data_IF_154291239294
#
_entry.id   IF_154291239294
#
_cell.length_a   1.000
_cell.length_b   1.000
_cell.length_c   1.000
_cell.angle_alpha   90.00
_cell.angle_beta   90.00
_cell.angle_gamma   90.00
#
_symmetry.space_group_name_H-M   'P 1'
#
loop_
_entity.id
_entity.type
_entity.pdbx_description
1 polymer ?
#
# COMPACT_ATOMS: atom_id res chain seq x y z
N UNK A 1 22.17 -7.14 1.37
CA UNK A 1 21.38 -7.50 2.03
C UNK A 1 20.19 -6.21 2.14
N UNK A 2 19.02 -6.16 1.80
CA UNK A 2 18.58 -5.22 1.74
C UNK A 2 17.56 -4.85 2.70
N UNK A 3 17.29 -4.19 3.65
CA UNK A 3 16.55 -3.77 4.52
C UNK A 3 15.60 -2.91 4.23
N UNK A 4 14.00 -3.06 3.61
CA UNK A 4 13.64 -2.37 2.95
C UNK A 4 12.27 -2.00 4.06
N UNK A 5 11.23 -1.39 4.31
CA UNK A 5 9.87 -0.79 4.70
C UNK A 5 8.74 -0.82 3.94
N UNK A 6 7.86 -1.26 4.41
CA UNK A 6 6.12 -1.45 4.11
C UNK A 6 5.65 -0.76 4.99
N UNK A 7 4.71 0.37 4.25
CA UNK A 7 3.41 0.68 4.96
C UNK A 7 2.06 -0.02 4.54
N UNK A 8 1.55 -0.90 5.36
CA UNK A 8 0.31 -1.32 5.01
C UNK A 8 -0.77 -0.35 5.44
N UNK A 9 -1.44 0.06 4.78
CA UNK A 9 -2.81 0.59 4.26
C UNK A 9 -4.11 0.44 4.32
N UNK A 10 -4.95 -0.02 5.43
CA UNK A 10 -6.01 -0.99 5.70
C UNK A 10 -6.78 -0.99 6.37
N UNK A 11 -8.48 -0.49 6.29
CA UNK A 11 -9.54 -0.13 7.45
C UNK A 11 -9.36 -1.00 8.50
N UNK A 12 -9.12 -2.66 7.94
CA UNK A 12 -9.61 -3.62 8.41
C UNK A 12 -7.89 -3.94 8.82
N UNK A 13 -8.11 -3.48 10.88
CA UNK A 13 -6.97 -3.55 11.51
C UNK A 13 -6.13 -4.87 11.28
N UNK A 14 -7.08 -6.29 12.00
CA UNK A 14 -6.93 -7.65 11.68
C UNK A 14 -6.32 -7.91 10.54
N UNK A 15 -6.47 -7.40 9.26
CA UNK A 15 -6.10 -7.66 8.11
C UNK A 15 -4.82 -7.12 7.89
N UNK A 16 -4.34 -6.00 8.17
CA UNK A 16 -3.41 -5.08 7.60
C UNK A 16 -2.03 -5.61 8.98
N UNK A 17 -2.64 -6.19 10.15
CA UNK A 17 -1.66 -6.63 11.19
C UNK A 17 -1.43 -7.67 10.87
N UNK A 18 -2.21 -8.82 10.43
CA UNK A 18 -1.67 -9.35 9.65
C UNK A 18 -0.56 -9.95 8.94
N UNK A 19 -0.99 -9.14 7.72
CA UNK A 19 -0.43 -8.91 6.03
C UNK A 19 1.23 -8.29 7.03
N UNK A 20 1.25 -7.37 7.99
CA UNK A 20 2.39 -6.88 8.78
C UNK A 20 3.34 -7.92 8.98
N UNK A 21 2.66 -8.85 9.74
CA UNK A 21 3.22 -10.16 10.27
C UNK A 21 4.08 -10.86 10.27
N UNK A 22 3.26 -11.32 8.31
CA UNK A 22 4.13 -12.33 7.64
C UNK A 22 4.74 -11.49 6.92
N UNK A 23 5.02 -10.25 6.81
CA UNK A 23 6.01 -9.66 6.68
C UNK A 23 7.32 -9.48 6.91
N UNK A 24 6.97 -9.58 8.43
CA UNK A 24 8.26 -8.73 9.92
C UNK A 24 8.81 -10.92 9.87
N UNK A 25 7.71 -12.00 9.49
CA UNK A 25 8.69 -13.50 9.28
C UNK A 25 9.37 -13.35 8.37
N UNK A 26 9.60 -12.84 7.36
CA UNK A 26 10.46 -12.74 5.80
C UNK A 26 11.25 -12.03 6.34
N UNK A 27 11.53 -10.90 7.76
CA UNK A 27 12.83 -10.13 7.39
C UNK A 27 12.19 -8.79 6.98
N UNK A 28 10.79 -8.33 6.62
CA UNK A 28 10.74 -7.11 6.17
C UNK A 28 10.11 -6.38 7.05
N UNK A 29 10.37 -5.18 7.03
CA UNK A 29 9.73 -4.24 8.34
C UNK A 29 8.62 -3.77 7.69
N UNK A 30 7.69 -3.95 8.49
CA UNK A 30 6.39 -3.73 7.82
C UNK A 30 5.50 -2.96 9.68
N UNK A 31 4.75 -1.35 8.29
CA UNK A 31 4.35 -1.29 9.88
C UNK A 31 2.61 -0.92 8.95
N UNK A 32 1.49 -0.26 9.82
CA UNK A 32 0.21 -0.54 9.54
C UNK A 32 -0.59 1.17 9.53
N UNK A 33 -1.02 1.87 9.30
CA UNK A 33 -2.45 2.56 9.28
C UNK A 33 -3.75 2.37 8.75
N UNK A 34 -4.45 2.43 9.51
CA UNK A 34 -5.45 2.00 9.19
C UNK A 34 -6.85 3.41 8.30
N UNK A 35 -5.92 4.38 8.60
CA UNK A 35 -6.85 5.58 7.55
C UNK A 35 -5.67 6.15 7.00
N UNK A 36 -6.75 7.13 5.94
CA UNK A 36 -5.45 7.37 4.91
C UNK A 36 -4.53 8.87 5.65
N UNK A 37 -5.35 9.52 6.52
CA UNK A 37 -4.55 10.64 6.97
C UNK A 37 -3.75 10.05 7.82
N UNK A 38 -4.02 9.19 8.44
CA UNK A 38 -2.28 8.94 9.43
C UNK A 38 -1.49 8.30 8.73
N UNK A 39 -1.83 8.01 7.50
CA UNK A 39 -0.73 6.83 6.29
C UNK A 39 -0.11 7.61 6.10
N UNK A 40 -1.00 9.20 5.37
CA UNK A 40 -0.20 10.46 4.86
C UNK A 40 1.04 10.63 5.83
N UNK A 41 0.82 11.02 7.19
CA UNK A 41 1.49 11.25 8.21
C UNK A 41 2.44 10.62 8.39
N UNK A 42 2.48 9.45 8.53
CA UNK A 42 3.48 8.20 8.30
C UNK A 42 4.35 8.34 7.17
N UNK A 43 4.30 8.52 5.78
CA UNK A 43 4.50 8.67 4.47
C UNK A 43 5.63 10.03 5.00
N UNK A 44 5.13 10.96 5.39
CA UNK A 44 5.43 12.16 5.26
C UNK A 44 6.81 11.90 5.99
N UNK A 45 6.55 11.65 7.52
CA UNK A 45 7.36 11.45 8.24
C UNK A 45 8.75 10.76 8.36
N UNK A 46 8.99 9.66 7.58
CA UNK A 46 9.56 8.72 7.69
C UNK A 46 9.12 7.95 6.12
N UNK A 47 9.34 8.12 5.28
CA UNK A 47 9.03 7.70 4.11
C UNK A 47 9.21 6.10 4.11
N UNK A 48 8.66 4.92 3.67
CA UNK A 48 8.88 3.57 3.67
C UNK A 48 9.40 3.52 1.65
N UNK A 49 9.84 2.61 1.45
CA UNK A 49 10.13 2.06 -0.15
C UNK A 49 8.81 1.45 -0.73
N UNK A 50 7.48 1.13 0.05
CA UNK A 50 6.32 0.47 -0.74
C UNK A 50 5.68 0.76 0.53
N UNK A 51 4.35 1.38 -0.64
CA UNK A 51 2.90 1.47 0.24
C UNK A 51 2.15 0.55 -0.44
N UNK A 52 1.47 -0.49 0.38
CA UNK A 52 0.09 -1.45 0.05
C UNK A 52 -1.06 -0.55 0.76
N UNK A 53 -2.09 -0.33 -0.08
CA UNK A 53 -3.03 0.69 0.00
C UNK A 53 -4.29 0.11 -0.60
N UNK A 54 -5.34 -0.14 0.50
CA UNK A 54 -6.33 -0.14 0.44
C UNK A 54 -7.28 0.93 0.01
N UNK A 55 -7.91 0.39 -1.68
CA UNK A 55 -8.71 1.65 -1.77
C UNK A 55 -9.93 1.89 -1.48
N UNK A 56 -10.42 1.17 -1.35
CA UNK A 56 -11.82 1.32 -0.58
C UNK A 56 -11.99 1.57 1.38
N UNK A 57 -11.64 3.32 1.68
CA UNK A 57 -11.60 3.02 2.85
C UNK A 57 -13.00 4.33 3.47
N UNK A 58 -13.12 4.01 4.82
CA UNK A 58 -14.32 5.45 4.70
C UNK A 58 -13.36 6.96 5.36
N UNK A 59 -13.83 8.15 4.90
CA UNK A 59 -12.94 9.18 4.79
C UNK A 59 -12.39 9.05 3.49
N UNK A 60 -10.98 9.42 3.89
CA UNK A 60 -10.20 9.41 2.68
C UNK A 60 -9.11 8.21 2.30
N UNK A 61 -10.05 7.92 0.98
CA UNK A 61 -10.18 6.37 0.48
C UNK A 61 -8.48 6.69 -0.14
N UNK A 62 -8.11 5.17 -0.63
CA UNK A 62 -6.83 5.32 -1.15
C UNK A 62 -6.53 6.01 -2.31
N UNK A 63 -7.47 6.06 -3.49
CA UNK A 63 -7.36 7.07 -4.31
C UNK A 63 -6.80 8.50 -4.01
N UNK A 64 -7.38 9.41 -3.09
CA UNK A 64 -7.25 10.45 -2.31
C UNK A 64 -5.54 10.52 -1.69
N UNK A 65 -5.58 9.53 -1.20
CA UNK A 65 -4.00 9.20 -0.36
C UNK A 65 -3.08 8.91 -1.71
N UNK A 66 -3.28 8.60 -2.61
CA UNK A 66 -2.28 8.04 -4.38
C UNK A 66 -1.91 9.73 -4.46
N UNK A 67 -3.35 10.54 -4.61
CA UNK A 67 -3.44 11.60 -5.51
C UNK A 67 -2.52 12.80 -4.50
N UNK A 68 -2.56 12.80 -2.82
CA UNK A 68 -1.55 13.88 -2.53
C UNK A 68 -0.21 13.27 -2.29
N UNK A 69 0.14 11.75 -2.62
CA UNK A 69 1.66 11.77 -2.45
C UNK A 69 1.86 12.50 -3.91
N UNK A 70 1.11 12.18 -5.14
CA UNK A 70 1.56 12.63 -6.00
C UNK A 70 1.89 14.12 -5.98
N UNK A 71 0.79 14.94 -5.70
CA UNK A 71 0.98 15.94 -5.16
C UNK A 71 2.25 16.91 -4.67
N UNK A 72 2.58 15.82 -3.52
CA UNK A 72 4.16 16.21 -3.34
C UNK A 72 5.08 15.25 -3.65
N UNK A 73 5.09 15.17 -5.10
CA UNK A 73 6.01 14.64 -5.56
C UNK A 73 6.61 13.23 -4.78
N UNK A 74 5.80 12.18 -4.27
CA UNK A 74 6.56 11.35 -4.19
C UNK A 74 6.78 10.53 -4.72
N UNK A 75 8.08 9.84 -4.75
CA UNK A 75 7.75 8.59 -5.52
C UNK A 75 8.27 7.41 -4.94
N UNK A 76 7.43 6.88 -4.50
CA UNK A 76 6.89 5.94 -3.34
C UNK A 76 5.95 4.97 -4.23
N UNK A 77 6.58 3.63 -5.06
CA UNK A 77 5.81 2.88 -5.55
C UNK A 77 4.47 2.44 -4.70
N UNK A 78 3.24 2.15 -4.79
CA UNK A 78 2.28 1.79 -4.44
C UNK A 78 1.34 1.06 -5.21
N UNK A 79 0.75 -0.34 -4.30
CA UNK A 79 0.40 -1.35 -4.70
C UNK A 79 -0.92 -1.05 -3.91
N UNK A 80 -2.45 -1.03 -5.09
CA UNK A 80 -3.52 -1.30 -4.29
C UNK A 80 -4.18 -2.47 -4.52
N UNK A 81 -5.18 -2.42 -3.10
CA UNK A 81 -5.77 -3.37 -3.01
C UNK A 81 -7.26 -2.99 -3.08
N UNK A 82 -7.80 -4.12 -3.98
CA UNK A 82 -9.11 -3.89 -4.61
C UNK A 82 -10.21 -4.68 -3.82
N UNK A 83 -11.52 -4.41 -3.62
CA UNK A 83 -12.45 -5.44 -3.77
C UNK A 83 -13.49 -5.59 -4.77
N UNK A 84 -14.48 -6.13 -3.86
CA UNK A 84 -15.41 -6.25 -5.05
C UNK A 84 -15.99 -4.56 -5.61
N UNK A 85 -16.39 -4.54 -6.42
CA UNK A 85 -16.69 -3.19 -6.48
C UNK A 85 -15.89 -1.78 -6.52
N UNK A 86 -14.95 -2.04 -6.86
CA UNK A 86 -13.57 -0.97 -6.32
C UNK A 86 -12.96 -1.11 -7.84
N UNK A 87 -12.94 -2.04 -8.64
CA UNK A 87 -11.93 -2.05 -9.73
C UNK A 87 -11.90 -0.72 -10.57
N UNK A 88 -12.53 -0.07 -10.58
CA UNK A 88 -13.04 1.57 -11.01
C UNK A 88 -11.84 2.14 -10.84
N UNK A 89 -11.86 2.17 -9.04
CA UNK A 89 -11.14 2.76 -8.92
C UNK A 89 -9.40 2.50 -8.55
N UNK A 90 -9.13 0.82 -9.07
CA UNK A 90 -7.84 0.93 -9.22
C UNK A 90 -7.40 0.66 -10.60
N UNK A 91 -8.43 0.98 -11.40
CA UNK A 91 -7.85 1.41 -12.75
C UNK A 91 -7.88 2.91 -12.40
N UNK A 92 -8.56 3.79 -11.87
CA UNK A 92 -8.00 5.59 -11.93
C UNK A 92 -6.62 5.18 -10.87
N UNK A 93 -6.66 4.41 -10.06
CA UNK A 93 -5.02 4.53 -9.29
C UNK A 93 -4.04 4.12 -10.41
N UNK A 94 -4.09 3.25 -11.12
CA UNK A 94 -3.06 2.82 -12.09
C UNK A 94 -2.86 3.93 -13.39
N UNK A 95 -3.85 4.50 -13.65
CA UNK A 95 -3.60 6.11 -14.40
C UNK A 95 -3.51 6.93 -13.60
N UNK A 96 -3.02 7.22 -12.21
CA UNK A 96 -2.34 7.95 -11.23
C UNK A 96 -0.70 7.77 -11.13
N UNK A 97 -0.19 6.45 -11.77
CA UNK A 97 0.79 5.99 -11.52
C UNK A 97 1.08 5.14 -10.49
N UNK A 98 0.18 4.53 -9.97
CA UNK A 98 0.51 3.08 -8.74
C UNK A 98 1.37 2.20 -9.52
N UNK A 99 2.03 1.48 -8.83
CA UNK A 99 2.98 0.23 -9.38
C UNK A 99 2.24 -0.60 -10.05
N UNK A 100 0.96 -1.08 -9.34
CA UNK A 100 0.17 -2.55 -9.67
C UNK A 100 -0.81 -2.30 -8.90
N UNK A 101 -1.71 -3.54 -8.93
CA UNK A 101 -3.14 -3.92 -8.31
C UNK A 101 -3.33 -4.77 -7.70
N UNK A 102 -3.83 -5.31 -6.44
CA UNK A 102 -4.16 -6.66 -6.70
C UNK A 102 -5.60 -6.87 -5.98
N UNK A 103 -6.67 -7.85 -6.68
CA UNK A 103 -7.90 -8.26 -5.97
C UNK A 103 -7.53 -8.79 -4.64
N UNK A 104 -8.52 -8.09 -3.56
CA UNK A 104 -9.34 -8.77 -2.13
C UNK A 104 -9.85 -10.16 -2.47
N UNK A 105 -10.15 -10.83 -1.75
CA UNK A 105 -8.48 -11.45 -1.31
C UNK A 105 -7.99 -11.70 -1.72
N UNK A 106 -6.27 -11.36 -1.57
CA UNK A 106 -5.34 -11.74 -2.28
C UNK A 106 -4.58 -13.13 -1.37
N UNK A 107 -3.85 -13.64 -2.43
CA UNK A 107 -2.57 -14.68 -2.07
C UNK A 107 -1.78 -14.07 -1.32
N UNK A 108 -1.15 -14.47 0.02
CA UNK A 108 -0.16 -13.34 0.63
C UNK A 108 1.18 -13.25 -0.43
N UNK A 109 1.50 -14.63 -0.88
CA UNK A 109 2.87 -14.73 -1.67
C UNK A 109 2.76 -13.76 -2.71
N UNK A 110 1.49 -13.58 -3.38
CA UNK A 110 1.52 -12.90 -4.84
C UNK A 110 1.61 -11.10 -4.51
N UNK A 111 1.18 -10.90 -2.94
CA UNK A 111 1.24 -9.86 -2.38
C UNK A 111 3.30 -9.53 -1.86
N UNK A 112 3.97 -10.51 -1.18
CA UNK A 112 5.28 -10.35 -1.47
C UNK A 112 6.16 -10.38 -2.96
N UNK A 113 5.05 -10.99 -3.60
CA UNK A 113 5.90 -10.74 -4.88
C UNK A 113 6.09 -9.54 -5.47
N UNK A 114 4.62 -8.94 -5.70
CA UNK A 114 4.71 -7.66 -6.21
C UNK A 114 5.75 -6.57 -5.22
N UNK A 115 5.67 -6.63 -4.06
CA UNK A 115 6.23 -5.75 -3.01
C UNK A 115 7.68 -5.89 -3.52
N UNK A 116 8.20 -7.23 -3.79
CA UNK A 116 9.53 -7.36 -4.12
C UNK A 116 9.79 -6.52 -5.37
N UNK A 117 8.98 -6.76 -6.35
CA UNK A 117 9.25 -6.50 -7.43
C UNK A 117 9.22 -4.94 -7.58
N UNK A 118 8.12 -3.87 -6.77
CA UNK A 118 8.27 -2.78 -6.44
C UNK A 118 9.16 -2.35 -5.86
N UNK A 119 9.79 -2.94 -4.90
CA UNK A 119 11.24 -2.40 -4.54
C UNK A 119 12.38 -2.47 -5.18
N UNK A 120 12.30 -3.52 -6.55
CA UNK A 120 13.48 -3.83 -7.44
C UNK A 120 13.46 -2.76 -8.48
N UNK A 121 12.48 -2.20 -8.57
CA UNK A 121 11.77 -0.94 -9.35
C UNK A 121 12.10 0.41 -9.16
N UNK A 122 12.96 0.18 -7.54
CA UNK A 122 13.26 1.96 -7.38
C UNK A 122 14.14 2.78 -7.95
#
# INVERSE_FOLDING_TARGET
MDEYRVLIVDDEEELATTIAERLQIRGIQAQTATDGETALQMIEADPPQVVVLDVMMPGMGGIEVLQRMKAQNLKIPVILLTGYGSTEQGMEGMKLGAFDYLMKPCDLNNLISKIQEAVQNL
#
